data_IF_305186030162
#
_entry.id   IF_305186030162
#
_cell.length_a   1.000
_cell.length_b   1.000
_cell.length_c   1.000
_cell.angle_alpha   90.00
_cell.angle_beta   90.00
_cell.angle_gamma   90.00
#
_symmetry.space_group_name_H-M   'P 1'
#
loop_
_entity.id
_entity.type
_entity.pdbx_description
1 polymer ?
#
# COMPACT_ATOMS: atom_id res chain seq x y z
N UNK A 1 9.34 16.96 -2.85
CA UNK A 1 9.02 15.81 -1.03
C UNK A 1 9.03 16.68 -0.24
N UNK A 2 8.41 16.33 0.95
CA UNK A 2 8.12 16.82 1.72
C UNK A 2 7.78 14.97 3.23
N UNK A 3 8.56 15.45 4.00
CA UNK A 3 8.51 14.38 5.63
C UNK A 3 7.52 14.76 6.61
N UNK A 4 6.59 14.36 7.46
CA UNK A 4 5.68 14.92 8.73
C UNK A 4 6.06 13.81 9.42
N UNK A 5 6.40 14.50 10.22
CA UNK A 5 6.47 13.35 11.20
C UNK A 5 5.39 13.76 13.00
N UNK A 6 5.00 12.68 13.45
CA UNK A 6 3.86 12.91 14.35
C UNK A 6 4.19 11.27 15.22
N UNK A 7 3.67 11.65 16.56
CA UNK A 7 3.77 10.08 17.70
C UNK A 7 3.53 9.17 17.12
N UNK A 8 2.38 8.75 16.10
CA UNK A 8 2.03 7.70 15.72
C UNK A 8 2.95 7.59 14.04
N UNK A 9 3.02 8.39 13.38
CA UNK A 9 3.01 8.25 12.15
C UNK A 9 4.38 9.18 11.32
N UNK A 10 4.82 8.74 10.75
CA UNK A 10 5.81 9.55 9.39
C UNK A 10 5.15 9.19 8.45
N UNK A 11 5.23 10.52 7.60
CA UNK A 11 4.20 10.74 5.95
C UNK A 11 5.50 11.42 5.31
N UNK A 12 5.44 10.85 4.20
CA UNK A 12 5.62 10.85 2.90
C UNK A 12 4.86 11.52 1.80
N UNK A 13 5.18 12.91 1.20
CA UNK A 13 4.12 13.61 0.58
C UNK A 13 4.82 14.04 -0.54
N UNK A 14 4.63 14.13 -1.55
CA UNK A 14 4.71 14.75 -3.67
C UNK A 14 4.62 15.68 -2.87
N UNK A 15 5.02 16.59 -3.86
CA UNK A 15 4.39 18.26 -3.69
C UNK A 15 3.03 18.55 -4.45
N UNK A 16 2.19 17.66 -4.86
CA UNK A 16 0.79 17.80 -5.08
C UNK A 16 0.24 16.58 -5.45
N UNK A 17 -1.08 16.06 -4.48
CA UNK A 17 -1.64 14.71 -4.23
C UNK A 17 -3.60 15.36 -5.02
N UNK A 18 -3.68 14.38 -5.43
CA UNK A 18 -5.10 14.31 -6.72
C UNK A 18 -5.87 13.10 -6.04
N UNK A 19 -5.78 13.40 -4.85
CA UNK A 19 -6.84 12.26 -4.32
C UNK A 19 -8.46 12.57 -3.87
N UNK A 20 -9.30 11.92 -4.18
CA UNK A 20 -10.63 12.25 -4.50
C UNK A 20 -11.29 11.34 -3.44
N UNK A 21 -11.85 11.90 -2.72
CA UNK A 21 -12.28 12.06 -1.18
C UNK A 21 -12.64 10.39 -0.88
N UNK A 22 -13.51 9.92 -2.18
CA UNK A 22 -14.51 9.45 -1.99
C UNK A 22 -13.98 7.67 -2.99
N UNK A 23 -12.44 7.92 -3.14
CA UNK A 23 -11.82 6.51 -4.73
C UNK A 23 -10.63 6.57 -3.66
N UNK A 24 -10.46 7.13 -2.62
CA UNK A 24 -8.72 7.22 -2.02
C UNK A 24 -8.89 6.07 -1.25
N UNK A 25 -7.63 5.50 -1.33
CA UNK A 25 -7.77 3.87 -0.47
C UNK A 25 -5.98 3.98 -0.56
N UNK A 26 -5.58 2.41 0.14
CA UNK A 26 -3.91 1.72 0.20
C UNK A 26 -3.76 0.74 0.19
N UNK A 27 -2.89 0.40 -0.49
CA UNK A 27 -2.06 -0.73 -0.38
C UNK A 27 -1.11 -0.33 0.97
N UNK A 28 -1.32 -2.16 1.93
CA UNK A 28 -0.57 -1.95 3.30
C UNK A 28 0.74 -3.11 3.22
N UNK A 29 1.91 -2.54 3.51
CA UNK A 29 2.77 -3.35 3.65
C UNK A 29 3.18 -3.46 5.40
N UNK A 30 3.15 -4.45 6.11
CA UNK A 30 3.10 -5.05 7.48
C UNK A 30 4.63 -5.24 7.20
N UNK A 31 5.82 -4.20 8.21
CA UNK A 31 6.51 -4.57 8.04
C UNK A 31 7.09 -4.89 9.82
N UNK A 32 8.67 -4.94 10.12
CA UNK A 32 9.20 -5.62 11.62
C UNK A 32 10.54 -4.73 11.59
N UNK A 33 10.70 -3.82 10.82
CA UNK A 33 12.15 -3.11 10.80
C UNK A 33 11.22 -1.59 10.15
N UNK A 34 11.33 -0.88 11.24
CA UNK A 34 10.55 0.94 10.90
C UNK A 34 11.97 1.72 9.76
N UNK A 35 13.18 0.59 9.79
CA UNK A 35 14.05 1.77 8.77
C UNK A 35 14.30 1.48 7.62
N UNK A 36 13.50 -0.17 7.43
CA UNK A 36 13.02 -0.79 5.71
C UNK A 36 11.88 0.47 5.26
N UNK A 37 10.67 -0.31 6.52
CA UNK A 37 9.59 0.73 6.26
C UNK A 37 9.42 2.52 5.49
N UNK A 38 10.71 2.92 6.27
CA UNK A 38 10.87 4.36 5.64
C UNK A 38 11.50 4.34 4.86
N UNK A 39 12.92 3.63 4.40
CA UNK A 39 12.86 3.52 2.55
C UNK A 39 12.15 3.38 1.82
N UNK A 40 11.67 2.02 2.46
CA UNK A 40 10.38 1.87 1.03
C UNK A 40 9.43 2.95 0.94
N UNK A 41 8.82 4.18 1.98
CA UNK A 41 8.12 4.71 2.04
C UNK A 41 8.58 5.89 1.37
N UNK A 42 9.79 6.05 1.57
CA UNK A 42 10.90 7.37 0.82
C UNK A 42 10.69 7.29 -0.62
N UNK A 43 11.03 6.24 -1.19
CA UNK A 43 11.54 5.24 -2.47
C UNK A 43 10.12 5.69 -3.54
N UNK A 44 9.42 5.37 -2.17
CA UNK A 44 8.25 5.27 -3.20
C UNK A 44 7.70 6.59 -3.72
N UNK A 45 7.41 7.40 -2.97
CA UNK A 45 7.15 9.00 -3.65
C UNK A 45 8.04 9.67 -4.19
N UNK A 46 9.89 9.26 -3.89
CA UNK A 46 10.80 9.82 -5.01
C UNK A 46 10.60 9.46 -6.57
N UNK A 47 10.38 7.88 -6.34
CA UNK A 47 10.04 7.19 -7.95
C UNK A 47 8.78 7.02 -8.18
N UNK A 48 7.86 8.39 -7.80
CA UNK A 48 6.57 8.55 -8.04
C UNK A 48 5.57 7.38 -8.62
N UNK A 49 6.14 6.19 -7.52
CA UNK A 49 4.86 5.44 -7.33
C UNK A 49 3.95 5.31 -6.67
N UNK A 50 3.89 6.11 -5.91
CA UNK A 50 2.99 6.69 -5.30
C UNK A 50 3.14 8.58 -4.89
N UNK A 51 1.80 9.51 -4.75
CA UNK A 51 2.16 10.65 -4.18
C UNK A 51 2.28 11.02 -2.64
N UNK A 52 1.56 9.54 -2.18
CA UNK A 52 1.54 9.74 -0.16
C UNK A 52 2.12 8.25 -0.32
N UNK A 53 2.79 8.22 0.91
CA UNK A 53 3.09 6.70 1.68
C UNK A 53 3.44 7.14 3.43
N UNK A 54 2.90 6.46 3.86
CA UNK A 54 3.08 6.62 5.48
C UNK A 54 3.40 5.42 6.32
N UNK A 55 4.22 5.63 7.27
CA UNK A 55 4.56 4.16 8.25
C UNK A 55 4.24 4.70 9.44
N UNK A 56 3.66 3.90 10.19
CA UNK A 56 3.67 3.93 12.40
C UNK A 56 4.99 4.36 12.55
N UNK A 57 4.89 5.17 13.46
CA UNK A 57 6.39 5.52 13.97
C UNK A 57 6.22 4.40 15.21
N UNK A 58 6.77 3.12 14.48
CA UNK A 58 7.39 2.25 15.64
C UNK A 58 8.37 1.18 15.05
N UNK A 59 8.65 0.30 16.18
CA UNK A 59 9.50 -0.55 15.59
C UNK A 59 9.29 -1.70 14.51
N UNK A 60 8.07 -1.86 14.27
CA UNK A 60 6.85 -2.63 13.99
C UNK A 60 5.70 -2.34 13.24
N UNK A 61 5.47 -2.76 12.14
CA UNK A 61 3.48 -1.65 12.25
C UNK A 61 3.20 -2.23 10.38
N UNK A 62 2.32 -0.69 10.16
CA UNK A 62 2.13 -0.85 8.87
C UNK A 62 2.68 0.14 7.99
N UNK A 63 2.65 0.08 6.83
CA UNK A 63 3.07 0.98 5.80
C UNK A 63 2.09 1.23 5.12
N UNK A 64 1.25 2.04 4.60
CA UNK A 64 0.20 2.54 4.14
C UNK A 64 0.71 3.13 2.61
N UNK A 65 0.35 2.90 0.93
CA UNK A 65 0.83 3.45 0.11
C UNK A 65 -0.59 3.78 -0.68
N UNK A 66 -1.06 4.67 -1.16
CA UNK A 66 -2.09 5.91 -1.17
C UNK A 66 -2.20 6.34 -2.97
N UNK A 67 -3.33 5.75 -3.45
CA UNK A 67 -4.12 5.63 -4.90
C UNK A 67 -5.65 6.07 -4.85
N UNK A 68 -5.67 6.32 -5.98
CA UNK A 68 -7.30 6.25 -6.29
C UNK A 68 -7.82 5.00 -6.69
N UNK A 69 -8.90 4.69 -6.11
CA UNK A 69 -9.27 2.82 -6.60
C UNK A 69 -9.58 2.86 -8.13
N UNK A 70 -10.09 3.93 -8.89
CA UNK A 70 -10.19 3.18 -10.31
C UNK A 70 -8.33 3.63 -11.21
N UNK A 71 -7.63 3.81 -10.16
CA UNK A 71 -6.21 4.45 -11.06
C UNK A 71 -5.71 3.10 -11.18
N UNK A 72 -5.86 2.49 -12.42
CA UNK A 72 -5.23 0.78 -12.78
C UNK A 72 -4.11 0.90 -12.63
N UNK A 73 -3.05 2.12 -13.52
CA UNK A 73 -1.96 1.94 -13.41
C UNK A 73 -1.26 2.63 -12.51
N UNK A 74 -1.85 3.74 -11.67
CA UNK A 74 -1.05 3.86 -10.13
C UNK A 74 -1.11 2.08 -9.00
N UNK A 75 -2.20 1.49 -9.36
CA UNK A 75 -2.36 -0.28 -8.86
C UNK A 75 -1.05 -0.69 -9.63
N UNK A 76 -1.05 -0.89 -11.00
CA UNK A 76 0.22 -1.74 -11.63
C UNK A 76 1.59 -1.92 -10.48
N UNK A 77 1.75 -0.01 -10.72
CA UNK A 77 3.43 0.50 -9.98
C UNK A 77 3.51 -0.07 -8.98
N UNK A 78 2.54 0.48 -7.72
CA UNK A 78 2.65 0.09 -6.33
C UNK A 78 2.43 -1.25 -6.37
N UNK A 79 1.86 -2.70 -7.07
CA UNK A 79 2.05 -3.54 -6.77
C UNK A 79 3.56 -4.33 -7.66
N UNK A 80 3.53 -3.37 -8.87
CA UNK A 80 5.00 -4.07 -9.16
C UNK A 80 6.07 -3.28 -8.17
N UNK A 81 5.82 -2.28 -7.38
CA UNK A 81 6.73 -1.75 -6.38
C UNK A 81 6.85 -2.85 -5.58
N UNK A 82 5.93 -3.35 -4.59
CA UNK A 82 6.08 -4.60 -3.53
C UNK A 82 6.92 -5.44 -4.12
N UNK A 83 6.21 -6.16 -5.32
CA UNK A 83 7.02 -7.41 -5.63
C UNK A 83 8.10 -7.39 -5.50
N UNK A 84 8.89 -6.14 -6.69
CA UNK A 84 10.20 -6.21 -6.59
C UNK A 84 10.48 -5.99 -5.17
N UNK A 85 10.55 -5.48 -4.20
CA UNK A 85 10.67 -4.94 -2.88
C UNK A 85 10.66 -6.11 -2.10
N UNK A 86 9.79 -7.07 -2.18
CA UNK A 86 9.67 -8.59 -1.28
C UNK A 86 8.82 -7.85 -0.30
N UNK A 87 7.34 -7.06 -0.62
CA UNK A 87 6.50 -6.39 0.08
C UNK A 87 5.56 -7.11 0.43
N UNK A 88 5.11 -8.28 -0.33
CA UNK A 88 4.15 -8.92 -0.16
C UNK A 88 4.31 -10.61 0.45
N UNK A 89 3.93 -10.56 1.27
CA UNK A 89 4.16 -12.01 2.19
C UNK A 89 3.75 -13.48 1.07
N UNK A 90 4.21 -14.16 1.11
CA UNK A 90 4.31 -15.21 0.46
C UNK A 90 3.78 -16.30 1.51
N UNK A 91 3.14 -17.95 1.44
CA UNK A 91 3.33 -19.28 2.32
C UNK A 91 3.83 -19.80 1.73
N UNK A 92 4.12 -20.92 2.31
CA UNK A 92 5.42 -22.32 2.15
C UNK A 92 5.52 -22.53 0.99
N UNK A 93 4.85 -22.57 -0.11
CA UNK A 93 4.54 -22.78 -1.57
C UNK A 93 4.73 -21.73 -2.31
N UNK A 94 5.11 -20.76 -2.24
CA UNK A 94 5.81 -19.52 -2.67
C UNK A 94 5.02 -18.78 -3.45
N UNK A 95 3.33 -19.37 -3.02
CA UNK A 95 2.02 -18.53 -3.50
C UNK A 95 2.21 -16.83 -3.15
N UNK A 96 2.03 -16.19 -3.63
CA UNK A 96 1.52 -14.55 -2.72
C UNK A 96 0.01 -14.67 -1.79
N UNK A 97 0.55 -13.78 -0.66
CA UNK A 97 -0.89 -13.68 0.23
C UNK A 97 -2.11 -12.68 -0.96
N UNK A 98 -3.29 -13.02 -0.96
CA UNK A 98 -4.36 -12.22 -1.17
C UNK A 98 -4.04 -11.06 -0.42
N UNK A 99 -3.55 -10.12 -0.51
CA UNK A 99 -3.81 -8.69 0.09
C UNK A 99 -4.93 -7.81 -0.52
N UNK A 100 -4.97 -7.03 0.58
CA UNK A 100 -6.25 -6.08 -0.01
C UNK A 100 -6.04 -4.91 0.06
N UNK A 101 -6.59 -4.14 -1.00
CA UNK A 101 -6.46 -2.87 -0.97
C UNK A 101 -7.83 -2.12 0.15
N UNK A 102 -7.54 -1.09 0.76
CA UNK A 102 -8.55 -0.63 2.14
C UNK A 102 -8.91 0.77 1.05
N UNK A 103 -10.20 0.93 0.91
CA UNK A 103 -10.79 2.46 0.77
C UNK A 103 -10.54 3.09 2.48
N UNK A 104 -10.29 4.11 1.81
CA UNK A 104 -9.91 5.03 3.41
C UNK A 104 -12.02 5.85 4.05
N UNK A 105 -13.03 5.60 2.86
CA UNK A 105 -14.54 5.75 3.66
C UNK A 105 -14.48 4.34 4.50
N UNK A 106 -14.33 2.82 4.16
CA UNK A 106 -14.41 2.26 4.89
C UNK A 106 -13.37 2.31 6.22
N UNK A 107 -12.40 2.63 6.44
CA UNK A 107 -11.71 3.15 7.51
C UNK A 107 -12.63 4.69 8.42
N UNK A 108 -12.97 5.27 7.79
CA UNK A 108 -13.97 6.46 8.05
C UNK A 108 -15.29 5.94 8.87
N UNK A 109 -15.84 4.56 7.87
CA UNK A 109 -16.66 3.91 8.96
C UNK A 109 -16.60 2.97 9.71
N UNK A 110 -15.04 2.58 9.92
CA UNK A 110 -14.82 1.96 11.69
C UNK A 110 -14.97 0.21 10.58
N UNK A 111 -14.57 -0.08 9.38
CA UNK A 111 -14.96 -1.86 9.12
C UNK A 111 -13.45 -1.88 9.20
N UNK A 112 -13.47 -2.86 10.02
CA UNK A 112 -12.01 -3.67 10.52
C UNK A 112 -12.38 -5.20 11.05
N UNK A 113 -11.23 -5.99 10.52
CA UNK A 113 -11.52 -7.26 11.06
C UNK A 113 -13.15 -8.18 9.67
N UNK A 114 -14.02 -8.73 10.72
CA UNK A 114 -15.24 -9.02 10.16
C UNK A 114 -15.62 -7.99 9.26
N UNK A 115 -15.80 -7.11 9.63
CA UNK A 115 -16.76 -6.04 8.98
C UNK A 115 -16.30 -5.39 7.59
N UNK A 116 -14.99 -5.77 7.88
CA UNK A 116 -13.78 -5.46 6.69
C UNK A 116 -14.04 -6.31 4.87
N UNK A 117 -14.93 -5.54 4.10
CA UNK A 117 -14.43 -6.58 3.05
C UNK A 117 -14.05 -5.64 1.71
N UNK A 118 -12.88 -6.23 1.79
CA UNK A 118 -12.07 -5.24 0.11
C UNK A 118 -13.00 -5.92 -1.09
N UNK A 119 -13.02 -4.99 -1.60
CA UNK A 119 -13.57 -5.10 -3.78
C UNK A 119 -12.46 -5.10 -3.93
N UNK A 120 -11.21 -4.94 -3.76
CA UNK A 120 -9.91 -4.64 -4.66
C UNK A 120 -9.08 -5.49 -3.99
N UNK A 121 -8.68 -6.88 -4.41
CA UNK A 121 -7.65 -7.47 -4.01
C UNK A 121 -6.58 -8.11 -4.82
N UNK A 122 -5.31 -8.69 -4.88
CA UNK A 122 -4.48 -8.47 -5.36
C UNK A 122 -4.29 -9.66 -6.80
N UNK A 123 -5.39 -10.69 -6.36
CA UNK A 123 -5.24 -11.94 -7.44
C UNK A 123 -6.90 -11.18 -8.50
N UNK A 124 -7.01 -10.05 -8.53
CA UNK A 124 -7.61 -9.34 -9.59
C UNK A 124 -6.41 -8.61 -10.64
N UNK A 125 -5.32 -8.46 -9.98
CA UNK A 125 -4.22 -7.99 -10.83
C UNK A 125 -3.09 -8.76 -11.34
N UNK A 126 -2.67 -10.16 -10.31
CA UNK A 126 -1.99 -10.96 -10.87
C UNK A 126 -2.79 -12.26 -10.58
N UNK A 127 -2.09 -13.19 -11.30
CA UNK A 127 -2.07 -14.66 -10.29
C UNK A 127 -1.57 -14.58 -9.45
N UNK A 128 -1.51 -15.23 -8.45
CA UNK A 128 -0.94 -15.46 -7.05
C UNK A 128 0.04 -16.60 -6.98
N UNK A 129 0.08 -17.58 -7.80
CA UNK A 129 1.19 -18.76 -7.72
C UNK A 129 2.53 -18.40 -8.58
N UNK A 130 2.08 -17.81 -9.81
CA UNK A 130 3.12 -17.28 -11.00
C UNK A 130 3.78 -15.74 -10.68
N UNK A 131 2.71 -15.02 -9.80
CA UNK A 131 3.26 -13.68 -10.43
C UNK A 131 3.09 -12.78 -11.11
N UNK A 132 2.29 -13.65 -12.47
CA UNK A 132 1.99 -13.13 -14.24
C UNK A 132 1.12 -11.83 -13.91
N UNK A 133 0.79 -11.03 -14.74
CA UNK A 133 -0.04 -10.17 -14.72
C UNK A 133 -1.44 -10.91 -15.48
N UNK A 134 -2.62 -10.34 -14.74
CA UNK A 134 -3.74 -11.06 -15.53
C UNK A 134 -4.13 -9.62 -16.75
N UNK A 135 -4.05 -10.31 -18.00
CA UNK A 135 -4.50 -9.75 -19.36
C UNK A 135 -5.92 -9.06 -19.35
#
# INVERSE_FOLDING_TARGET
>A
MKIIESIPWVYYLAETNEFEYDKVGKWMYFFKDKKVAAEKCENAVKDRIVTQAKHSNAETGVACFYLNCDDIDAHKKVISYFIKNNMIAKTAKNRFYNIPFKLDQQTRRGEYGETFKSEITLDKFIDLDSGEWLI
#
